data_IF_462577542701
#
_entry.id   IF_462577542701
#
_cell.length_a   1.000
_cell.length_b   1.000
_cell.length_c   1.000
_cell.angle_alpha   90.00
_cell.angle_beta   90.00
_cell.angle_gamma   90.00
#
_symmetry.space_group_name_H-M   'P 1'
#
loop_
_entity.id
_entity.type
_entity.pdbx_description
1 polymer ?
#
# COMPACT_ATOMS: atom_id res chain seq x y z
N UNK A 1 -10.20 -8.62 12.64
CA UNK A 1 -8.79 -8.76 11.70
C UNK A 1 -8.36 -7.72 11.50
N UNK A 2 -8.81 -7.47 9.97
CA UNK A 2 -8.31 -6.24 9.02
C UNK A 2 -8.24 -4.93 10.18
N UNK A 3 -9.23 -4.57 11.18
CA UNK A 3 -8.93 -3.08 11.81
C UNK A 3 -7.90 -3.43 12.79
N UNK A 4 -7.62 -4.34 13.45
CA UNK A 4 -6.94 -4.82 14.46
C UNK A 4 -5.28 -4.67 13.60
N UNK A 5 -4.91 -4.77 12.10
CA UNK A 5 -3.69 -4.34 11.77
C UNK A 5 -3.49 -2.88 11.21
N UNK A 6 -4.48 -2.09 11.61
CA UNK A 6 -4.53 -0.61 11.30
C UNK A 6 -3.64 0.09 12.31
N UNK A 7 -2.93 0.47 12.38
CA UNK A 7 -2.26 1.40 13.04
C UNK A 7 -2.80 3.37 13.11
N UNK A 8 -3.53 3.72 14.44
CA UNK A 8 -3.96 4.73 14.57
C UNK A 8 -2.63 5.82 13.93
N UNK A 9 -3.42 6.95 13.00
CA UNK A 9 -2.54 7.92 12.56
C UNK A 9 -2.89 8.85 13.70
N UNK A 10 -3.60 8.98 14.59
CA UNK A 10 -3.85 10.27 15.14
C UNK A 10 -2.74 10.46 16.01
N UNK A 11 -1.86 10.02 16.49
CA UNK A 11 -0.14 10.93 17.25
C UNK A 11 0.31 11.54 16.53
N UNK A 12 0.27 11.02 15.29
CA UNK A 12 1.15 11.87 14.33
C UNK A 12 0.64 12.86 13.95
N UNK A 13 -0.89 13.14 13.79
CA UNK A 13 -1.56 13.74 13.18
C UNK A 13 -1.74 14.93 14.51
N UNK A 14 -1.96 14.80 15.59
CA UNK A 14 -1.52 15.63 16.55
C UNK A 14 -0.48 16.12 16.58
N UNK A 15 0.76 15.45 16.20
CA UNK A 15 1.94 16.41 16.44
C UNK A 15 1.96 17.28 15.24
N UNK A 16 1.83 17.15 13.93
CA UNK A 16 2.63 17.53 13.32
C UNK A 16 1.57 18.71 12.53
N UNK A 17 -0.22 18.05 12.98
CA UNK A 17 -1.22 19.28 12.91
C UNK A 17 -1.23 19.64 11.91
N UNK A 18 -0.97 19.37 10.49
CA UNK A 18 -0.67 19.91 9.24
C UNK A 18 -2.03 20.63 8.82
N UNK A 19 -2.10 21.76 8.22
CA UNK A 19 -3.65 21.88 7.25
C UNK A 19 -3.75 21.18 6.35
N UNK A 20 -4.99 20.89 5.66
CA UNK A 20 -5.28 19.88 4.62
C UNK A 20 -5.02 20.90 2.94
N UNK A 21 -4.60 20.16 2.26
CA UNK A 21 -4.62 21.12 0.97
C UNK A 21 -5.94 22.45 0.50
N UNK A 22 -6.91 21.80 0.52
CA UNK A 22 -8.15 22.72 0.30
C UNK A 22 -8.30 23.70 1.57
N UNK A 23 -7.68 23.46 2.49
CA UNK A 23 -7.54 24.77 3.41
C UNK A 23 -6.64 25.98 3.52
N UNK A 24 -5.61 25.47 2.40
CA UNK A 24 -4.35 26.35 2.66
C UNK A 24 -5.02 27.61 1.64
N UNK A 25 -5.31 28.68 2.34
CA UNK A 25 -5.90 30.41 1.34
C UNK A 25 -4.57 30.83 0.35
N UNK A 26 -4.93 30.93 -0.38
CA UNK A 26 -4.29 31.12 -1.91
C UNK A 26 -3.97 30.01 -2.83
N UNK A 27 -4.44 28.82 -2.80
CA UNK A 27 -4.11 28.08 -3.94
C UNK A 27 -5.10 27.36 -4.59
N UNK A 28 -5.13 26.99 -5.41
CA UNK A 28 -6.11 26.16 -6.48
C UNK A 28 -6.26 24.93 -6.04
N UNK A 29 -6.07 24.13 -4.96
CA UNK A 29 -6.58 22.85 -4.80
C UNK A 29 -7.80 23.69 -4.06
N UNK A 30 -9.02 22.63 -4.65
CA UNK A 30 -10.19 22.66 -4.13
C UNK A 30 -10.77 21.32 -3.31
N UNK A 31 -11.32 21.55 -2.48
CA UNK A 31 -12.17 20.29 -2.12
C UNK A 31 -12.90 19.67 -3.05
N UNK A 32 -13.03 18.32 -2.86
CA UNK A 32 -13.97 17.94 -4.36
C UNK A 32 -15.06 17.66 -3.41
N UNK A 33 -16.27 18.23 -3.65
CA UNK A 33 -17.33 17.54 -2.91
C UNK A 33 -17.48 16.34 -2.64
N UNK A 34 -18.00 15.41 -1.42
CA UNK A 34 -18.52 14.31 -1.17
C UNK A 34 -19.53 13.94 -1.12
N UNK A 35 -20.44 13.48 -1.87
CA UNK A 35 -21.91 12.59 -1.57
C UNK A 35 -22.02 11.90 -0.76
N UNK A 36 -21.16 11.48 0.07
CA UNK A 36 -21.12 10.36 1.00
C UNK A 36 -21.68 10.67 2.11
N UNK A 37 -23.01 10.60 2.12
CA UNK A 37 -23.65 10.54 3.46
C UNK A 37 -22.97 9.88 5.00
N UNK A 38 -22.56 9.97 5.95
CA UNK A 38 -21.91 8.94 7.11
C UNK A 38 -22.43 8.75 8.77
N UNK A 39 -22.98 8.38 8.95
CA UNK A 39 -23.28 7.92 10.08
C UNK A 39 -24.18 8.37 11.07
N UNK A 40 -24.39 10.01 10.84
CA UNK A 40 -25.24 10.77 11.41
C UNK A 40 -25.81 11.98 10.18
N UNK A 41 -26.11 11.13 9.13
CA UNK A 41 -27.06 12.04 8.08
C UNK A 41 -26.05 13.23 7.68
N UNK A 42 -24.89 13.64 8.10
CA UNK A 42 -23.97 14.76 7.26
C UNK A 42 -23.07 14.11 6.51
N UNK A 43 -22.90 15.35 5.31
CA UNK A 43 -21.81 15.38 4.68
C UNK A 43 -20.40 14.78 5.13
N UNK A 44 -19.42 14.08 4.53
CA UNK A 44 -17.88 13.65 5.16
C UNK A 44 -17.59 14.97 4.89
N UNK A 45 -17.28 15.18 6.46
CA UNK A 45 -16.26 16.76 6.81
C UNK A 45 -14.65 16.06 6.74
N UNK A 46 -13.71 16.42 6.04
CA UNK A 46 -12.27 15.77 6.51
C UNK A 46 -11.72 16.70 7.58
N UNK A 47 -11.54 16.44 8.61
CA UNK A 47 -11.48 16.54 9.81
C UNK A 47 -9.81 16.22 10.45
N UNK A 48 -9.17 16.83 10.84
CA UNK A 48 -8.04 16.76 11.86
C UNK A 48 -7.08 16.69 10.66
N UNK A 49 -5.54 17.30 11.39
CA UNK A 49 -4.52 16.96 10.58
C UNK A 49 -3.93 16.38 9.22
N UNK A 50 -3.42 16.70 8.19
CA UNK A 50 -3.15 16.14 7.39
C UNK A 50 -2.50 14.97 7.24
N UNK A 51 -1.09 15.33 7.98
CA UNK A 51 0.16 13.87 7.71
C UNK A 51 -0.24 13.36 9.10
N UNK A 52 -0.22 11.72 8.87
CA UNK A 52 -0.36 10.94 7.85
C UNK A 52 -1.55 11.15 7.34
N UNK A 53 -1.86 10.34 5.97
CA UNK A 53 -3.24 10.25 5.56
C UNK A 53 -3.86 8.54 6.34
N UNK A 54 -5.06 9.43 7.08
CA UNK A 54 -5.97 7.73 7.53
C UNK A 54 -6.47 6.91 6.74
N UNK A 55 -7.21 7.54 5.61
CA UNK A 55 -8.08 7.11 4.04
C UNK A 55 -6.65 5.86 3.86
N UNK A 56 -5.64 6.76 3.39
CA UNK A 56 -4.88 6.19 2.60
C UNK A 56 -4.05 4.31 3.52
N UNK A 57 -3.86 5.23 5.05
CA UNK A 57 -3.42 4.04 5.98
C UNK A 57 -4.31 3.29 5.75
N UNK A 58 -5.84 2.67 5.58
CA UNK A 58 -7.16 1.86 5.63
C UNK A 58 -6.71 1.26 4.64
N UNK A 59 -6.80 1.93 3.48
CA UNK A 59 -7.01 1.79 1.95
C UNK A 59 -5.79 0.52 1.48
N UNK A 60 -4.69 0.80 1.61
CA UNK A 60 -3.11 0.20 1.76
C UNK A 60 -3.13 -1.06 2.60
N UNK A 61 -3.57 -1.18 3.97
CA UNK A 61 -3.75 -2.18 5.15
C UNK A 61 -4.96 -3.35 4.26
N UNK A 62 -5.82 -3.12 4.21
CA UNK A 62 -6.44 -3.62 3.30
C UNK A 62 -6.05 -4.19 2.07
N UNK A 63 -5.72 -3.45 1.20
CA UNK A 63 -5.35 -3.94 0.01
C UNK A 63 -3.66 -4.65 -0.11
N UNK A 64 -2.89 -4.91 0.56
CA UNK A 64 -2.05 -5.51 0.82
C UNK A 64 -2.55 -7.09 1.75
N UNK A 65 -3.52 -6.76 2.86
CA UNK A 65 -3.72 -8.17 3.18
C UNK A 65 -4.91 -8.62 2.28
N UNK A 66 -5.22 -8.32 1.64
CA UNK A 66 -6.04 -9.08 0.00
C UNK A 66 -5.39 -9.62 -0.48
N UNK A 67 -4.08 -9.14 -0.97
CA UNK A 67 -3.35 -9.10 -1.65
C UNK A 67 -2.57 -10.83 -1.06
N UNK A 68 -2.16 -10.49 0.22
CA UNK A 68 -1.82 -11.38 0.61
C UNK A 68 -2.85 -12.75 0.48
N UNK A 69 -4.21 -12.36 1.02
CA UNK A 69 -5.07 -13.49 0.42
C UNK A 69 -5.26 -14.23 -0.56
N UNK A 70 -4.89 -13.75 -1.52
CA UNK A 70 -5.88 -13.87 -3.16
C UNK A 70 -4.11 -13.45 -4.18
N UNK A 71 -3.07 -14.25 -3.73
CA UNK A 71 -2.20 -14.18 -4.57
C UNK A 71 -2.24 -13.80 -6.03
N UNK A 72 -3.42 -14.47 -7.08
CA UNK A 72 -3.82 -15.17 -7.82
C UNK A 72 -3.94 -13.56 -8.33
N UNK A 73 -4.19 -12.47 -7.57
CA UNK A 73 -4.57 -11.10 -7.69
C UNK A 73 -3.17 -9.72 -6.90
N UNK A 74 -2.52 -10.50 -6.59
CA UNK A 74 -1.32 -9.55 -5.99
C UNK A 74 -1.13 -8.30 -6.58
N UNK A 75 -0.34 -8.27 -7.81
CA UNK A 75 0.22 -7.05 -8.60
C UNK A 75 -1.22 -6.01 -8.46
N UNK A 76 -2.44 -6.72 -9.14
CA UNK A 76 -3.52 -5.20 -8.86
C UNK A 76 -4.02 -5.19 -7.56
N UNK A 77 -3.99 -6.12 -6.62
CA UNK A 77 -4.35 -5.44 -5.22
C UNK A 77 -3.20 -4.36 -4.87
N UNK A 78 -2.39 -4.78 -4.69
CA UNK A 78 -1.06 -4.17 -4.51
C UNK A 78 -1.01 -2.47 -5.43
N UNK A 79 -1.42 -2.60 -6.73
CA UNK A 79 -1.73 -1.61 -6.79
C UNK A 79 -3.02 -0.47 -6.98
N UNK A 80 -4.10 -1.30 -5.90
CA UNK A 80 -5.70 -0.82 -5.55
C UNK A 80 -4.78 -0.20 -4.30
N UNK A 81 -4.35 -0.65 -3.78
CA UNK A 81 -4.03 0.35 -2.14
C UNK A 81 -3.42 1.81 -3.10
N UNK A 82 -2.61 1.56 -4.24
CA UNK A 82 -1.59 2.81 -4.48
C UNK A 82 -2.95 4.03 -5.51
N UNK A 83 -3.79 3.70 -6.13
CA UNK A 83 -4.94 4.17 -6.31
C UNK A 83 -5.69 4.88 -5.41
N UNK A 84 -5.91 3.91 -4.20
CA UNK A 84 -6.43 4.51 -3.21
C UNK A 84 -5.73 5.75 -2.46
N UNK A 85 -4.87 5.75 -1.87
CA UNK A 85 -4.23 6.33 -1.93
C UNK A 85 -3.89 7.47 -2.88
N UNK A 86 -3.79 7.39 -4.22
CA UNK A 86 -3.99 8.57 -5.12
C UNK A 86 -5.38 9.29 -5.37
N UNK A 87 -6.57 8.51 -4.92
CA UNK A 87 -7.58 9.50 -4.67
C UNK A 87 -8.14 10.27 -3.76
N UNK A 88 -7.00 10.66 -2.72
CA UNK A 88 -6.98 11.48 -1.88
C UNK A 88 -6.36 12.48 -2.29
N UNK A 89 -5.57 12.42 -2.99
CA UNK A 89 -4.44 14.14 -3.80
C UNK A 89 -5.52 14.51 -4.47
N UNK A 90 -6.63 13.87 -5.49
CA UNK A 90 -7.50 14.16 -6.39
C UNK A 90 -8.73 14.91 -5.46
N UNK A 91 -8.98 14.52 -4.93
CA UNK A 91 -9.94 14.99 -3.97
C UNK A 91 -9.63 16.24 -3.07
N UNK A 92 -8.51 16.54 -3.17
CA UNK A 92 -7.70 17.81 -2.48
C UNK A 92 -7.55 18.01 -1.26
N UNK A 93 -7.75 16.39 -0.53
CA UNK A 93 -7.80 16.99 1.13
C UNK A 93 -6.31 16.04 1.57
N UNK A 94 -5.85 15.29 1.03
CA UNK A 94 -3.91 15.22 0.84
C UNK A 94 -2.97 15.76 0.19
N UNK A 95 -1.76 15.67 0.77
CA UNK A 95 -0.95 16.11 0.01
C UNK A 95 -0.15 14.76 -0.63
N UNK A 96 0.84 15.00 -1.60
CA UNK A 96 1.70 13.63 -1.87
C UNK A 96 2.35 12.68 -0.89
N UNK A 97 3.20 13.66 0.10
CA UNK A 97 4.22 13.39 1.40
C UNK A 97 2.74 12.98 2.85
N UNK A 98 1.75 13.28 2.47
CA UNK A 98 0.63 12.37 3.45
C UNK A 98 0.31 11.02 3.32
N UNK A 99 0.43 10.78 1.69
CA UNK A 99 0.37 9.24 1.29
C UNK A 99 1.19 8.70 0.84
N UNK A 100 2.19 9.36 0.95
CA UNK A 100 3.66 8.39 0.83
C UNK A 100 3.94 8.06 2.19
N UNK A 101 3.94 9.03 3.51
CA UNK A 101 4.07 8.30 4.72
C UNK A 101 2.79 7.57 5.01
N UNK A 102 2.09 7.57 4.75
CA UNK A 102 0.62 6.49 5.16
C UNK A 102 1.18 5.37 4.24
N UNK A 103 1.47 4.98 3.06
CA UNK A 103 2.04 3.64 2.48
C UNK A 103 3.20 3.32 3.67
N UNK A 104 4.02 3.99 3.69
CA UNK A 104 5.19 3.27 4.52
C UNK A 104 4.40 2.74 5.87
N UNK A 105 3.31 3.41 6.64
CA UNK A 105 3.02 2.90 7.73
C UNK A 105 2.09 1.95 7.90
N UNK A 106 1.52 1.70 6.53
CA UNK A 106 1.10 0.85 6.44
C UNK A 106 1.50 -0.76 5.89
N UNK A 107 2.49 -0.41 5.27
CA UNK A 107 3.82 -1.82 4.73
C UNK A 107 4.43 -2.01 6.25
N UNK A 108 4.97 -1.28 6.94
CA UNK A 108 5.42 -1.85 7.97
C UNK A 108 4.35 -2.35 9.11
N UNK A 109 3.62 -1.97 9.35
CA UNK A 109 2.14 -2.78 9.76
C UNK A 109 1.83 -3.94 9.73
N UNK A 110 1.45 -4.37 8.60
CA UNK A 110 1.06 -5.52 7.55
C UNK A 110 1.83 -6.28 8.05
N UNK A 111 3.69 -5.94 7.45
CA UNK A 111 4.82 -6.75 7.93
C UNK A 111 4.57 -7.08 9.42
N UNK A 112 4.62 -6.27 10.37
CA UNK A 112 4.77 -6.61 11.76
C UNK A 112 3.48 -7.62 12.35
N UNK A 113 2.28 -7.30 11.94
CA UNK A 113 1.18 -8.32 12.11
C UNK A 113 1.06 -9.44 11.61
N UNK A 114 1.39 -9.94 10.43
CA UNK A 114 1.26 -10.98 9.20
C UNK A 114 3.08 -11.53 10.21
N UNK A 115 3.95 -11.22 10.96
CA UNK A 115 4.57 -12.09 11.63
C UNK A 115 4.48 -12.35 13.26
N UNK A 116 3.40 -11.69 13.85
CA UNK A 116 2.85 -12.67 14.90
C UNK A 116 2.22 -13.81 14.52
N UNK A 117 2.51 -14.48 15.50
CA UNK A 117 1.72 -15.87 15.56
C UNK A 117 0.13 -15.95 15.99
N UNK A 118 -0.01 -15.26 16.70
CA UNK A 118 -1.63 -15.19 17.07
C UNK A 118 -2.76 -14.33 15.65
N UNK A 119 -1.99 -13.29 15.20
CA UNK A 119 -2.59 -12.35 14.61
C UNK A 119 -2.74 -13.44 13.02
N UNK A 120 -1.26 -14.36 12.90
CA UNK A 120 -1.57 -14.99 11.80
C UNK A 120 -2.35 -16.18 11.67
N UNK A 121 -2.82 -16.73 12.84
CA UNK A 121 -4.15 -18.15 12.78
C UNK A 121 -5.46 -17.37 12.64
N UNK A 122 -5.66 -16.03 12.22
CA UNK A 122 -6.87 -14.93 12.34
C UNK A 122 -6.74 -14.80 11.12
N UNK A 123 -5.66 -14.67 10.21
CA UNK A 123 -5.77 -14.11 9.06
C UNK A 123 -5.44 -15.39 8.07
N UNK A 124 -4.68 -16.27 8.58
CA UNK A 124 -5.29 -17.86 8.14
C UNK A 124 -6.78 -18.18 7.62
N UNK A 125 -7.39 -17.91 8.76
CA UNK A 125 -8.88 -18.35 9.11
C UNK A 125 -9.44 -17.67 8.37
N UNK A 126 -9.31 -16.13 8.57
CA UNK A 126 -10.19 -15.37 7.22
C UNK A 126 -9.66 -15.34 5.75
N UNK A 127 -8.36 -15.54 5.63
CA UNK A 127 -8.06 -15.83 4.18
C UNK A 127 -8.69 -17.36 3.79
N UNK A 128 -8.66 -18.48 4.40
CA UNK A 128 -9.23 -19.74 3.68
C UNK A 128 -11.00 -19.57 3.53
N UNK A 129 -12.03 -18.55 4.52
CA UNK A 129 -12.95 -18.41 4.15
C UNK A 129 -13.36 -17.05 3.08
N UNK A 130 -12.48 -16.41 2.34
CA UNK A 130 -12.38 -15.34 1.68
C UNK A 130 -12.42 -16.51 0.44
N UNK A 131 -11.17 -17.20 0.33
CA UNK A 131 -11.03 -17.95 -0.77
C UNK A 131 -12.22 -18.77 -1.22
N UNK A 132 -12.57 -19.48 0.12
CA UNK A 132 -13.93 -20.05 -0.44
C UNK A 132 -14.94 -19.87 -1.10
N UNK A 133 -15.46 -18.79 -0.40
CA UNK A 133 -16.40 -18.01 -0.73
C UNK A 133 -16.01 -17.44 -2.36
N UNK A 134 -14.94 -17.02 -3.00
CA UNK A 134 -14.57 -16.77 -4.08
C UNK A 134 -14.82 -17.88 -5.09
N UNK A 135 -14.01 -19.05 -4.15
CA UNK A 135 -14.29 -20.01 -5.24
C UNK A 135 -15.68 -20.64 -6.16
N UNK A 136 -16.59 -20.60 -4.51
CA UNK A 136 -17.96 -20.65 -5.33
C UNK A 136 -18.54 -19.78 -5.99
N UNK A 137 -18.47 -18.05 -5.88
CA UNK A 137 -19.01 -17.58 -6.62
C UNK A 137 -18.32 -17.29 -8.22
N UNK A 138 -16.99 -17.93 -8.54
CA UNK A 138 -16.27 -17.71 -9.85
C UNK A 138 -16.75 -19.28 -10.17
N UNK A 139 -17.36 -20.16 -9.40
CA UNK A 139 -17.81 -21.60 -10.11
C UNK A 139 -16.60 -22.18 -10.43
N UNK A 140 -15.60 -21.87 -10.55
CA UNK A 140 -13.84 -22.62 -10.84
C UNK A 140 -13.02 -22.38 -9.97
N UNK A 141 -11.78 -22.67 -9.91
CA UNK A 141 -10.67 -22.67 -9.34
C UNK A 141 -9.99 -20.77 -9.70
N UNK A 142 -9.53 -20.31 -7.84
CA UNK A 142 -9.10 -18.80 -7.81
C UNK A 142 -8.64 -18.46 -9.30
N UNK A 143 -7.31 -19.45 -9.10
CA UNK A 143 -6.46 -19.31 -10.27
C UNK A 143 -6.70 -18.97 -11.57
N UNK A 144 -8.09 -20.28 -12.41
CA UNK A 144 -8.80 -19.45 -13.35
C UNK A 144 -9.48 -18.28 -13.31
N UNK A 145 -10.12 -18.23 -12.31
CA UNK A 145 -10.70 -16.76 -12.44
C UNK A 145 -10.20 -15.62 -12.42
N UNK A 146 -9.34 -15.82 -11.76
CA UNK A 146 -8.16 -14.34 -11.89
C UNK A 146 -7.80 -14.57 -13.43
N UNK A 147 -7.76 -15.17 -14.43
CA UNK A 147 -7.41 -14.75 -15.81
C UNK A 147 -8.49 -13.80 -16.38
N UNK A 148 -9.30 -13.24 -15.90
CA UNK A 148 -9.98 -11.96 -16.37
C UNK A 148 -9.08 -11.35 -17.91
N UNK A 149 -9.77 -10.62 -18.53
CA UNK A 149 -8.96 -9.75 -19.89
C UNK A 149 -8.46 -8.49 -19.30
N UNK A 150 -7.89 -7.76 -20.24
CA UNK A 150 -7.95 -6.23 -19.55
C UNK A 150 -8.76 -5.57 -19.65
N UNK A 151 -9.32 -5.77 -20.43
CA UNK A 151 -11.31 -5.36 -21.23
C UNK A 151 -12.11 -5.15 -19.50
N UNK A 152 -12.08 -6.51 -19.00
CA UNK A 152 -12.73 -6.74 -18.03
C UNK A 152 -12.39 -6.64 -16.61
N UNK A 153 -10.69 -6.41 -16.53
CA UNK A 153 -10.15 -6.36 -15.66
C UNK A 153 -8.78 -5.18 -15.91
N UNK A 154 -9.14 -3.67 -15.80
CA UNK A 154 -8.17 -2.45 -16.40
C UNK A 154 -6.83 -2.48 -15.40
N UNK A 155 -7.01 -3.44 -14.39
CA UNK A 155 -5.73 -3.45 -13.03
C UNK A 155 -4.92 -4.73 -13.58
N UNK A 156 -5.22 -5.22 -14.46
CA UNK A 156 -4.17 -5.96 -15.46
C UNK A 156 -3.08 -5.88 -16.17
N UNK A 157 -3.54 -4.14 -16.52
CA UNK A 157 -2.84 -3.39 -17.71
C UNK A 157 -1.29 -3.23 -17.04
N UNK A 158 -0.51 -3.82 -17.88
CA UNK A 158 0.68 -3.42 -17.32
C UNK A 158 1.29 -1.39 -17.28
N UNK A 159 0.35 -0.76 -17.76
CA UNK A 159 0.45 0.74 -17.38
C UNK A 159 -0.11 0.91 -15.83
N UNK A 160 -0.51 0.22 -15.22
CA UNK A 160 -0.64 -0.07 -13.64
C UNK A 160 0.17 0.16 -12.92
N UNK A 161 1.39 -0.47 -13.39
CA UNK A 161 2.62 -0.86 -12.58
C UNK A 161 3.65 0.57 -12.61
N UNK A 162 3.65 1.35 -14.19
CA UNK A 162 3.86 2.63 -14.38
C UNK A 162 3.48 3.58 -13.11
N UNK A 163 1.60 3.48 -12.95
CA UNK A 163 0.99 4.13 -12.47
C UNK A 163 1.42 4.15 -10.72
N UNK A 164 1.53 2.94 -10.26
CA UNK A 164 2.14 2.46 -8.95
C UNK A 164 3.39 2.94 -8.82
N UNK A 165 4.57 2.70 -9.74
CA UNK A 165 5.79 3.42 -9.89
C UNK A 165 5.71 5.17 -9.24
N UNK A 166 5.11 5.64 -10.26
CA UNK A 166 4.59 6.94 -9.97
C UNK A 166 4.29 7.33 -8.63
N UNK A 167 2.93 6.61 -7.91
CA UNK A 167 2.64 7.09 -6.60
C UNK A 167 3.65 6.77 -5.82
N UNK A 168 4.77 6.13 -5.96
CA UNK A 168 5.73 6.12 -4.81
C UNK A 168 6.73 7.22 -4.67
N UNK A 169 6.33 8.18 -5.47
CA UNK A 169 7.16 9.49 -5.29
C UNK A 169 6.54 10.64 -5.82
N UNK A 170 5.51 10.48 -6.55
CA UNK A 170 4.44 11.75 -7.09
C UNK A 170 5.60 12.86 -7.78
N UNK A 171 6.73 12.34 -8.35
CA UNK A 171 7.68 13.29 -9.10
C UNK A 171 8.24 14.41 -7.80
N UNK A 172 7.83 13.98 -6.28
CA UNK A 172 8.66 14.68 -5.70
C UNK A 172 10.67 15.04 -5.93
N UNK A 173 10.93 16.38 -6.23
CA UNK A 173 12.60 16.10 -6.24
C UNK A 173 13.34 15.15 -5.42
N UNK A 174 13.88 14.46 -5.91
CA UNK A 174 15.39 13.68 -5.43
C UNK A 174 16.25 14.19 -5.05
N UNK A 175 16.79 14.15 -3.47
CA UNK A 175 18.10 14.72 -3.29
C UNK A 175 19.58 13.96 -3.75
N UNK A 176 20.22 14.58 -4.29
CA UNK A 176 21.85 14.10 -4.55
C UNK A 176 22.29 13.38 -3.45
N UNK A 177 22.85 12.74 -3.65
CA UNK A 177 24.05 12.52 -2.51
C UNK A 177 24.63 11.15 -1.83
N UNK A 178 24.89 10.47 -0.97
CA UNK A 178 25.11 9.30 -0.99
C UNK A 178 24.10 8.00 -1.05
N UNK A 179 24.35 6.92 -1.48
CA UNK A 179 23.32 6.03 -1.98
C UNK A 179 23.28 4.82 -1.21
N UNK A 180 22.94 4.90 -0.04
CA UNK A 180 23.11 3.82 0.91
C UNK A 180 22.80 2.40 0.42
N UNK A 181 23.21 0.99 0.66
CA UNK A 181 22.95 -0.13 0.40
C UNK A 181 21.69 -0.02 1.16
N UNK A 182 20.44 -0.45 0.54
CA UNK A 182 19.28 -1.11 0.75
C UNK A 182 19.63 -2.50 2.06
N UNK A 183 18.86 -1.67 3.19
CA UNK A 183 19.16 -3.16 4.33
C UNK A 183 17.15 -2.95 4.73
N UNK A 184 16.88 -4.65 4.45
CA UNK A 184 15.62 -5.04 4.51
C UNK A 184 15.20 -5.37 6.26
N UNK A 185 14.35 -4.92 6.67
CA UNK A 185 13.49 -5.07 8.43
C UNK A 185 13.74 -6.51 8.08
N UNK A 186 14.26 -7.12 9.39
CA UNK A 186 13.46 -8.31 9.86
C UNK A 186 12.19 -8.29 9.45
N UNK A 187 11.91 -9.60 8.94
CA UNK A 187 10.14 -9.49 8.68
C UNK A 187 9.38 -8.92 7.71
N UNK A 188 9.65 -8.32 7.06
CA UNK A 188 9.09 -7.39 5.77
C UNK A 188 9.19 -8.20 4.64
N UNK A 189 10.38 -9.41 4.36
CA UNK A 189 9.61 -10.32 3.08
C UNK A 189 8.50 -10.95 3.36
N UNK A 190 7.75 -10.94 4.63
CA UNK A 190 6.16 -11.74 4.74
C UNK A 190 5.62 -10.78 3.90
N UNK A 191 5.62 -9.55 3.28
CA UNK A 191 4.86 -9.48 2.10
C UNK A 191 4.63 -9.45 0.97
N UNK A 192 5.64 -10.13 0.85
CA UNK A 192 5.93 -11.55 -0.92
C UNK A 192 4.96 -12.76 -0.02
N UNK A 193 5.55 -13.35 0.62
CA UNK A 193 5.10 -14.57 1.51
C UNK A 193 4.18 -15.47 0.60
N UNK A 194 2.83 -15.29 0.56
CA UNK A 194 1.64 -15.82 0.00
C UNK A 194 1.46 -15.59 -0.98
N UNK A 195 2.50 -14.68 -2.15
CA UNK A 195 2.46 -14.37 -3.26
C UNK A 195 3.77 -15.42 -4.25
N UNK A 196 4.85 -15.39 -3.40
CA UNK A 196 6.07 -15.99 -3.67
C UNK A 196 6.06 -17.37 -2.87
N UNK A 197 5.47 -18.18 -2.30
CA UNK A 197 5.70 -19.17 -0.96
C UNK A 197 6.93 -20.00 -1.97
N UNK A 198 7.29 -20.48 -3.07
CA UNK A 198 8.04 -21.05 -3.39
C UNK A 198 9.89 -20.16 -3.33
N UNK A 199 9.95 -19.29 -3.12
CA UNK A 199 11.00 -18.69 -2.67
C UNK A 199 11.44 -18.66 -1.47
N UNK A 200 12.38 -19.01 -0.66
CA UNK A 200 13.31 -18.25 0.76
C UNK A 200 13.10 -17.17 0.90
N UNK A 201 12.99 -16.64 2.03
CA UNK A 201 13.04 -15.41 2.64
C UNK A 201 14.28 -14.40 2.51
N UNK A 202 15.23 -15.20 2.11
CA UNK A 202 16.46 -14.66 2.00
C UNK A 202 16.44 -13.69 0.06
N UNK A 203 15.61 -15.01 -0.64
CA UNK A 203 15.37 -14.53 -1.99
C UNK A 203 14.34 -13.84 -2.16
N UNK A 204 13.42 -13.54 -1.28
CA UNK A 204 12.06 -12.64 -1.50
C UNK A 204 12.87 -11.05 -0.64
N UNK A 205 13.96 -11.11 -0.07
CA UNK A 205 14.66 -10.18 0.05
C UNK A 205 15.62 -9.41 -0.40
N UNK A 206 16.15 -10.37 -1.14
CA UNK A 206 16.87 -9.59 -2.94
C UNK A 206 16.17 -9.26 -3.50
N UNK A 207 15.01 -9.64 -3.99
CA UNK A 207 13.84 -9.02 -4.85
C UNK A 207 13.79 -7.35 -4.29
N UNK A 208 13.07 -7.29 -3.09
CA UNK A 208 13.13 -6.09 -2.41
C UNK A 208 13.97 -4.78 -3.18
N UNK A 209 15.42 -5.47 -2.49
CA UNK A 209 16.88 -4.82 -2.88
C UNK A 209 17.03 -4.37 -4.03
N UNK A 210 16.46 -5.92 -5.20
CA UNK A 210 16.90 -5.21 -6.24
C UNK A 210 16.02 -4.05 -7.23
N UNK A 211 14.78 -4.26 -6.40
CA UNK A 211 13.70 -3.50 -7.03
C UNK A 211 12.94 -2.27 -6.34
N UNK A 212 13.53 -1.44 -5.41
CA UNK A 212 13.31 -0.88 -4.80
C UNK A 212 14.04 0.44 -5.24
N UNK A 213 13.25 1.45 -5.15
CA UNK A 213 13.54 2.57 -5.65
C UNK A 213 14.92 3.28 -5.34
N UNK A 214 15.62 4.92 -5.75
CA UNK A 214 16.63 5.01 -5.70
C UNK A 214 17.02 6.17 -4.37
N UNK A 215 17.25 5.79 -3.46
CA UNK A 215 17.44 6.70 -2.11
C UNK A 215 17.44 8.11 -2.37
N UNK A 216 17.34 9.39 -1.39
CA UNK A 216 16.89 10.25 -1.54
C UNK A 216 15.26 11.32 -1.73
N UNK A 217 14.76 10.38 -1.98
CA UNK A 217 13.22 10.95 -1.68
C UNK A 217 12.83 11.43 -0.77
N UNK A 218 11.86 12.03 -0.27
CA UNK A 218 11.35 12.77 1.12
C UNK A 218 10.72 11.37 1.82
N UNK A 219 10.88 11.50 3.05
CA UNK A 219 10.04 10.93 3.99
C UNK A 219 11.76 9.59 4.06
N UNK A 220 12.41 9.62 3.12
CA UNK A 220 13.78 8.85 3.58
C UNK A 220 14.57 9.51 4.74
N UNK A 221 14.69 8.76 6.41
CA UNK A 221 15.69 8.94 7.47
C UNK A 221 16.97 8.53 6.89
N UNK A 222 17.79 8.29 8.55
CA UNK A 222 19.19 7.72 8.33
C UNK A 222 19.40 6.67 8.92
N UNK A 223 18.05 6.02 9.08
CA UNK A 223 18.60 4.46 10.30
C UNK A 223 17.88 3.24 8.69
N UNK A 224 18.45 2.30 8.45
CA UNK A 224 17.61 1.32 7.82
C UNK A 224 16.37 1.34 7.86
N UNK A 225 15.76 1.60 8.77
CA UNK A 225 13.97 1.30 8.70
C UNK A 225 13.51 2.25 7.78
N UNK A 226 14.06 2.94 7.97
CA UNK A 226 13.52 4.55 7.43
C UNK A 226 14.47 5.13 6.12
N UNK A 227 15.04 4.26 5.73
CA UNK A 227 15.58 3.81 3.79
C UNK A 227 14.67 2.92 3.48
N UNK A 228 13.81 1.89 4.52
CA UNK A 228 13.11 1.18 3.60
C UNK A 228 11.83 1.03 2.97
N UNK A 229 11.15 1.94 3.79
CA UNK A 229 9.58 1.64 3.69
C UNK A 229 9.62 1.79 2.42
N UNK A 230 9.97 3.56 2.19
CA UNK A 230 9.83 4.62 1.51
C UNK A 230 9.74 3.61 0.03
N UNK A 231 10.94 3.05 -0.07
CA UNK A 231 11.70 2.59 -1.42
C UNK A 231 10.85 1.46 -2.03
N UNK A 232 10.55 0.64 -0.59
CA UNK A 232 9.93 -0.48 -0.84
C UNK A 232 8.93 -0.99 -2.30
N UNK A 233 9.35 -1.47 -3.17
CA UNK A 233 8.50 -1.69 -4.28
C UNK A 233 7.87 -3.03 -4.75
N UNK A 234 6.74 -3.23 -4.15
CA UNK A 234 6.61 -4.99 -4.33
C UNK A 234 5.81 -5.13 -5.40
N UNK A 235 5.13 -4.80 -6.22
CA UNK A 235 4.62 -4.78 -7.75
C UNK A 235 5.60 -5.22 -8.42
N UNK A 236 7.23 -4.30 -8.55
CA UNK A 236 8.31 -4.95 -9.38
C UNK A 236 8.80 -6.26 -8.22
N UNK A 237 8.66 -6.13 -7.35
CA UNK A 237 9.43 -7.65 -6.69
C UNK A 237 8.74 -8.49 -7.28
N UNK A 238 7.66 -8.35 -7.23
CA UNK A 238 6.47 -9.72 -7.37
C UNK A 238 6.87 -10.13 -8.99
N UNK A 239 6.91 -8.90 -9.95
CA UNK A 239 6.94 -8.70 -11.11
C UNK A 239 8.36 -9.46 -11.70
N UNK A 240 9.45 -9.45 -11.14
CA UNK A 240 10.81 -9.64 -11.39
C UNK A 240 11.03 -11.28 -10.92
N UNK A 241 10.31 -11.93 -10.17
CA UNK A 241 9.81 -13.16 -9.91
C UNK A 241 9.97 -13.94 -10.65
N UNK A 242 8.29 -13.40 -11.45
CA UNK A 242 7.13 -13.73 -12.70
C UNK A 242 8.43 -14.25 -13.61
N UNK A 243 9.29 -13.24 -14.14
CA UNK A 243 10.07 -13.08 -15.18
C UNK A 243 11.46 -14.19 -15.06
N UNK A 244 11.45 -14.95 -14.15
CA UNK A 244 12.47 -16.01 -13.40
C UNK A 244 11.93 -17.70 -13.92
N UNK A 245 11.00 -17.41 -14.33
CA UNK A 245 10.06 -18.78 -14.72
C UNK A 245 9.66 -19.03 -15.86
#
# INVERSE_FOLDING_TARGET
MIKASEVSTGEAKKHFNNPRPFLVQGNTIHLVPDDVVVKDNQPYTADGGSFPSGHTNTGYTDALLLAAMIPERYDALVTRGARYGYSRIVLGVHYPLDVIGSRMVAERNVAHYLNDPHYRVLFNEARDQLRAALAKACGTSLAECAKSSVKDDPWRDPAMRDFSRFTMTYDLPQQKGPQPRLQVPEGAEVLLEDALPHLSAAQRRTLMVNTALPAGYPLSGTTPEQQFWQRLNLSAAWEMAQKRH
#
